data_IF_368184697704
#
_entry.id   IF_368184697704
#
_cell.length_a   1.000
_cell.length_b   1.000
_cell.length_c   1.000
_cell.angle_alpha   90.00
_cell.angle_beta   90.00
_cell.angle_gamma   90.00
#
_symmetry.space_group_name_H-M   'P 1'
#
loop_
_entity.id
_entity.type
_entity.pdbx_description
1 polymer ?
#
# COMPACT_ATOMS: atom_id res chain seq x y z
N UNK A 1 14.08 -11.17 28.37
CA UNK A 1 15.26 -10.49 27.67
C UNK A 1 15.09 -11.87 26.43
N UNK A 2 15.11 -11.41 25.33
CA UNK A 2 15.54 -12.52 24.05
C UNK A 2 17.11 -12.23 23.75
N UNK A 3 17.46 -13.48 23.77
CA UNK A 3 18.81 -13.47 24.05
C UNK A 3 19.34 -13.64 22.42
N UNK A 4 19.48 -12.65 21.79
CA UNK A 4 19.55 -13.16 20.19
C UNK A 4 21.24 -13.23 20.32
N UNK A 5 21.44 -14.80 19.59
CA UNK A 5 23.19 -14.65 19.52
C UNK A 5 23.62 -14.38 18.57
N UNK A 6 24.42 -14.04 18.50
CA UNK A 6 25.16 -13.11 17.28
C UNK A 6 25.69 -14.34 15.95
N UNK A 7 25.42 -15.50 16.54
CA UNK A 7 25.52 -17.06 15.20
C UNK A 7 24.63 -16.66 14.45
N UNK A 8 23.43 -16.98 14.97
CA UNK A 8 22.15 -16.73 14.18
C UNK A 8 22.15 -15.92 13.35
N UNK A 9 22.76 -14.92 13.44
CA UNK A 9 22.12 -13.15 12.95
C UNK A 9 23.92 -13.95 11.70
N UNK A 10 24.80 -14.29 12.11
CA UNK A 10 25.60 -14.17 11.07
C UNK A 10 25.58 -15.44 10.05
N UNK A 11 24.38 -16.36 10.52
CA UNK A 11 23.84 -17.58 9.56
C UNK A 11 23.22 -16.90 8.20
N UNK A 12 21.93 -16.04 9.12
CA UNK A 12 20.86 -15.44 7.90
C UNK A 12 21.89 -15.12 6.81
N UNK A 13 22.52 -13.81 7.70
CA UNK A 13 23.04 -13.09 6.71
C UNK A 13 24.17 -13.71 5.56
N UNK A 14 24.68 -14.74 6.22
CA UNK A 14 25.98 -15.77 5.13
C UNK A 14 24.76 -16.66 3.78
N UNK A 15 23.28 -16.78 4.45
CA UNK A 15 22.36 -17.64 3.61
C UNK A 15 21.95 -16.62 2.70
N UNK A 16 21.69 -15.56 2.84
CA UNK A 16 21.37 -14.06 2.12
C UNK A 16 22.72 -14.43 0.60
N UNK A 17 24.03 -13.91 1.39
CA UNK A 17 25.09 -14.08 0.26
C UNK A 17 25.14 -15.37 -0.60
N UNK A 18 24.61 -16.55 -0.11
CA UNK A 18 25.41 -17.15 -0.48
C UNK A 18 23.68 -17.66 -1.96
N UNK A 19 22.71 -17.46 -1.79
CA UNK A 19 21.67 -17.38 -2.57
C UNK A 19 21.43 -16.23 -3.63
N UNK A 20 22.86 -14.74 -3.13
CA UNK A 20 22.36 -13.72 -3.78
C UNK A 20 23.19 -14.40 -5.46
N UNK A 21 22.26 -14.69 -7.12
CA UNK A 21 22.43 -14.93 -8.21
C UNK A 21 22.74 -13.45 -8.70
N UNK A 22 23.78 -13.11 -9.68
CA UNK A 22 24.03 -12.01 -10.27
C UNK A 22 23.41 -12.18 -11.80
N UNK A 23 22.13 -11.94 -12.03
CA UNK A 23 21.62 -11.82 -13.37
C UNK A 23 21.93 -10.57 -14.31
N UNK A 24 22.09 -10.45 -14.86
CA UNK A 24 22.61 -9.13 -16.13
C UNK A 24 20.68 -9.28 -16.96
N UNK A 25 20.28 -8.39 -16.36
CA UNK A 25 19.22 -8.06 -17.18
C UNK A 25 19.47 -6.73 -17.83
N UNK A 26 18.60 -6.38 -19.70
CA UNK A 26 18.64 -5.50 -19.87
C UNK A 26 17.65 -4.41 -19.17
N UNK A 27 17.63 -3.39 -18.45
CA UNK A 27 16.85 -2.72 -17.77
C UNK A 27 16.70 -1.35 -18.39
N UNK A 28 15.53 -1.55 -18.57
CA UNK A 28 14.51 0.05 -18.76
C UNK A 28 15.00 0.83 -17.83
N UNK A 29 15.84 2.52 -18.03
CA UNK A 29 16.16 3.06 -17.50
C UNK A 29 15.43 4.69 -18.14
N UNK A 30 15.65 5.27 -17.17
CA UNK A 30 15.43 7.16 -17.38
C UNK A 30 16.40 7.41 -16.20
N UNK A 31 16.15 9.24 -16.55
CA UNK A 31 16.80 10.34 -15.75
C UNK A 31 15.61 10.57 -14.90
N UNK A 32 15.97 11.54 -13.47
CA UNK A 32 14.96 12.50 -13.28
C UNK A 32 15.44 13.16 -13.46
N UNK A 33 14.18 14.19 -13.92
CA UNK A 33 13.95 15.86 -14.72
C UNK A 33 13.69 16.49 -13.61
N UNK A 34 12.93 16.26 -12.36
CA UNK A 34 11.90 17.18 -11.68
C UNK A 34 11.84 16.30 -10.61
N UNK A 35 11.92 16.48 -9.70
CA UNK A 35 10.96 15.85 -7.80
C UNK A 35 10.41 16.99 -7.18
N UNK A 36 9.02 16.97 -6.66
CA UNK A 36 7.99 17.76 -6.46
C UNK A 36 7.57 17.33 -5.51
N UNK A 37 6.66 17.60 -4.24
CA UNK A 37 5.33 17.00 -4.11
C UNK A 37 4.84 15.53 -3.99
N UNK A 38 6.05 14.70 -4.12
CA UNK A 38 5.91 13.03 -4.25
C UNK A 38 5.78 13.12 -5.41
N UNK A 39 6.13 13.77 -6.75
CA UNK A 39 5.80 13.69 -8.37
C UNK A 39 6.99 13.73 -8.48
N UNK A 40 7.32 12.56 -9.60
CA UNK A 40 8.78 12.69 -10.08
C UNK A 40 8.69 12.95 -11.88
N UNK A 41 9.41 13.68 -12.75
CA UNK A 41 8.91 13.53 -13.97
C UNK A 41 10.39 12.46 -14.27
N UNK A 42 9.88 11.77 -15.20
CA UNK A 42 11.34 10.98 -15.49
C UNK A 42 11.46 11.36 -17.53
N UNK A 43 13.26 11.24 -17.71
CA UNK A 43 12.78 10.96 -19.19
C UNK A 43 13.62 9.44 -19.46
N UNK A 44 13.16 9.37 -20.66
CA UNK A 44 13.54 7.91 -21.12
C UNK A 44 12.67 7.03 -20.43
N UNK A 45 12.52 5.82 -19.74
CA UNK A 45 11.73 4.67 -19.38
C UNK A 45 10.73 4.16 -20.44
N UNK A 46 11.44 4.44 -22.00
CA UNK A 46 10.68 4.33 -23.01
C UNK A 46 9.34 2.77 -23.39
N UNK A 47 10.34 1.88 -22.72
CA UNK A 47 8.95 0.58 -22.50
C UNK A 47 8.36 0.34 -21.17
N UNK A 48 8.26 1.33 -20.75
CA UNK A 48 7.52 1.39 -19.11
C UNK A 48 5.95 1.46 -19.23
N UNK A 49 5.21 0.59 -19.25
CA UNK A 49 3.73 0.68 -18.84
C UNK A 49 2.95 1.44 -18.05
N UNK A 50 1.82 1.96 -18.12
CA UNK A 50 0.97 2.56 -16.78
C UNK A 50 0.82 2.11 -15.91
N UNK A 51 0.96 2.17 -14.50
CA UNK A 51 0.70 1.17 -13.45
C UNK A 51 1.82 0.81 -12.82
N UNK A 52 3.05 0.85 -14.12
CA UNK A 52 4.32 0.11 -13.79
C UNK A 52 5.16 0.64 -12.33
N UNK A 53 5.85 -0.22 -11.80
CA UNK A 53 6.48 0.38 -10.71
C UNK A 53 7.88 0.07 -11.44
N UNK A 54 8.60 1.42 -10.50
CA UNK A 54 9.66 2.18 -10.86
C UNK A 54 10.75 1.87 -9.58
N UNK A 55 11.72 1.91 -9.98
CA UNK A 55 12.80 2.26 -8.48
C UNK A 55 14.10 3.46 -8.82
N UNK A 56 14.06 4.01 -7.45
CA UNK A 56 14.88 5.40 -7.95
C UNK A 56 16.27 4.52 -7.53
N UNK A 57 17.27 5.35 -7.98
CA UNK A 57 18.19 4.78 -7.87
C UNK A 57 18.85 5.14 -6.08
N UNK A 58 18.28 5.66 -5.16
CA UNK A 58 18.19 5.67 -3.58
C UNK A 58 17.24 4.14 -3.45
N UNK A 59 16.66 3.70 -4.09
CA UNK A 59 15.65 2.77 -3.58
C UNK A 59 13.89 3.03 -2.82
N UNK A 60 13.72 4.40 -3.77
CA UNK A 60 12.76 5.38 -3.01
C UNK A 60 11.83 4.12 -4.87
N UNK A 61 10.15 3.69 -4.02
CA UNK A 61 9.45 3.14 -5.29
C UNK A 61 8.43 4.10 -6.11
N UNK A 62 8.09 4.30 -7.18
CA UNK A 62 7.01 4.88 -7.60
C UNK A 62 6.14 4.08 -8.50
N UNK A 63 5.02 5.17 -8.58
CA UNK A 63 4.31 4.53 -10.28
C UNK A 63 3.96 5.19 -11.26
N UNK A 64 4.60 4.78 -11.94
CA UNK A 64 4.15 5.51 -13.39
C UNK A 64 2.48 5.79 -13.75
N UNK A 65 2.28 6.66 -13.76
CA UNK A 65 1.34 7.15 -14.24
C UNK A 65 0.59 7.98 -15.76
N UNK A 66 1.61 9.00 -15.67
CA UNK A 66 1.60 10.04 -17.14
C UNK A 66 2.48 9.28 -18.21
N UNK A 67 1.84 8.82 -19.33
CA UNK A 67 3.06 8.87 -20.25
C UNK A 67 2.88 9.68 -21.00
N UNK A 68 3.57 10.15 -21.15
CA UNK A 68 3.52 11.52 -21.97
C UNK A 68 4.93 11.19 -23.08
N UNK A 69 5.02 11.71 -23.89
CA UNK A 69 5.74 12.08 -25.53
C UNK A 69 7.14 12.00 -24.97
N UNK A 70 7.29 13.01 -24.50
CA UNK A 70 8.66 13.69 -23.66
C UNK A 70 9.15 13.01 -22.29
N UNK A 71 8.50 12.62 -21.31
CA UNK A 71 8.70 12.31 -19.95
C UNK A 71 7.58 11.57 -19.35
N UNK A 72 8.10 10.87 -18.34
CA UNK A 72 6.66 10.34 -17.41
C UNK A 72 6.53 10.42 -16.32
N UNK A 73 5.37 10.94 -16.19
CA UNK A 73 4.95 11.45 -14.43
C UNK A 73 4.75 9.99 -13.70
N UNK A 74 5.87 10.04 -12.89
CA UNK A 74 5.80 9.15 -11.66
C UNK A 74 5.43 9.71 -10.65
N UNK A 75 4.39 8.43 -9.77
CA UNK A 75 3.88 9.24 -8.60
C UNK A 75 4.71 8.60 -7.48
N UNK A 76 5.66 8.87 -6.47
CA UNK A 76 6.07 8.76 -5.41
C UNK A 76 5.28 7.54 -4.31
N UNK A 77 5.98 6.24 -3.68
CA UNK A 77 5.43 5.81 -2.67
C UNK A 77 6.18 5.83 -1.31
N UNK A 78 6.13 7.19 -1.41
CA UNK A 78 7.33 7.76 -0.24
C UNK A 78 7.62 9.22 -0.24
N UNK A 79 7.91 10.32 0.74
CA UNK A 79 8.61 11.93 0.78
C UNK A 79 9.22 12.00 -0.63
N UNK A 80 10.58 10.88 -1.63
CA UNK A 80 11.02 11.77 -2.07
C UNK A 80 11.98 12.63 -1.73
N UNK A 81 12.68 12.86 -0.62
CA UNK A 81 13.12 13.73 -0.11
C UNK A 81 14.76 13.79 -0.81
N UNK A 82 15.00 12.70 -0.84
CA UNK A 82 16.28 12.24 -1.04
C UNK A 82 16.91 12.06 -2.18
N UNK A 83 15.55 12.23 -3.64
CA UNK A 83 16.14 11.86 -4.37
C UNK A 83 16.59 13.25 -5.37
N UNK A 84 17.12 12.43 -6.08
CA UNK A 84 18.07 14.04 -6.59
C UNK A 84 17.46 14.30 -8.52
N UNK A 85 17.82 15.43 -9.10
CA UNK A 85 17.60 15.71 -10.21
C UNK A 85 18.88 14.71 -10.78
N UNK A 86 19.00 14.10 -12.17
CA UNK A 86 20.02 13.56 -12.88
C UNK A 86 19.95 12.13 -11.98
N UNK A 87 19.48 11.60 -11.43
CA UNK A 87 19.26 10.26 -10.37
C UNK A 87 18.86 9.25 -11.15
N UNK A 88 19.47 7.94 -11.45
CA UNK A 88 18.77 7.17 -11.79
C UNK A 88 17.30 6.55 -11.75
N UNK A 89 16.59 6.27 -12.74
CA UNK A 89 15.10 5.08 -12.17
C UNK A 89 15.36 4.37 -13.05
N UNK A 90 15.02 3.18 -12.92
CA UNK A 90 14.64 1.81 -13.63
C UNK A 90 13.29 1.13 -13.36
N UNK A 91 12.79 0.86 -14.98
CA UNK A 91 11.55 0.22 -14.71
C UNK A 91 11.51 -1.35 -13.90
N UNK A 92 10.96 -1.55 -13.61
CA UNK A 92 10.90 -2.63 -12.40
C UNK A 92 10.14 -4.02 -13.36
N UNK A 93 9.61 -4.01 -14.61
CA UNK A 93 8.46 -4.89 -15.51
C UNK A 93 7.08 -5.26 -14.55
N UNK A 94 7.39 -4.78 -13.40
CA UNK A 94 6.15 -4.91 -12.62
C UNK A 94 5.40 -4.08 -12.64
N UNK A 95 3.65 -4.33 -12.88
CA UNK A 95 2.65 -3.46 -12.42
C UNK A 95 2.16 -3.44 -10.98
N UNK A 96 2.44 -2.26 -10.21
CA UNK A 96 1.92 -1.94 -9.14
C UNK A 96 0.78 -3.07 -8.68
N UNK A 97 2.06 -3.68 -7.52
CA UNK A 97 1.26 -4.71 -6.44
C UNK A 97 1.86 -4.49 -5.35
N UNK A 98 1.28 -5.33 -4.21
CA UNK A 98 1.57 -5.43 -2.61
C UNK A 98 1.62 -6.37 -2.01
N UNK A 99 2.52 -6.95 -1.61
CA UNK A 99 2.30 -7.69 -0.37
C UNK A 99 1.17 -8.73 0.61
N UNK A 100 0.53 -9.55 0.21
CA UNK A 100 -0.71 -9.70 1.03
C UNK A 100 -0.19 -11.38 1.56
N UNK A 101 -0.82 -11.43 2.85
CA UNK A 101 -0.66 -12.60 3.56
C UNK A 101 -1.94 -12.77 4.88
N UNK A 102 -2.46 -14.29 5.36
CA UNK A 102 -3.16 -13.89 6.64
C UNK A 102 -2.06 -13.18 8.11
N UNK A 103 -0.63 -13.44 7.48
CA UNK A 103 0.13 -12.68 8.63
C UNK A 103 -0.19 -10.90 8.87
N UNK A 104 -0.94 -10.53 7.75
CA UNK A 104 -1.60 -9.37 8.20
C UNK A 104 -2.57 -8.72 9.65
N UNK A 105 -3.06 -9.85 9.60
CA UNK A 105 -4.22 -9.96 10.63
C UNK A 105 -4.05 -9.34 12.18
N UNK A 106 -4.65 -8.37 12.81
CA UNK A 106 -3.95 -8.09 14.08
C UNK A 106 -3.10 -6.76 13.52
N UNK A 107 -2.11 -6.50 12.23
CA UNK A 107 -1.60 -5.78 12.40
C UNK A 107 -2.11 -4.30 12.02
N UNK A 108 -1.09 -3.31 12.41
CA UNK A 108 -1.36 -1.72 11.63
C UNK A 108 -0.28 -1.72 10.53
N UNK A 109 -0.94 -1.42 9.39
CA UNK A 109 -0.04 -1.29 8.13
C UNK A 109 0.06 0.18 7.41
N UNK A 110 1.27 0.93 6.97
CA UNK A 110 0.58 1.53 5.79
C UNK A 110 0.84 1.32 4.62
N UNK A 111 0.21 2.19 3.48
CA UNK A 111 0.07 2.32 2.03
C UNK A 111 0.80 1.45 1.21
N UNK A 112 1.96 1.10 2.02
CA UNK A 112 3.10 0.33 1.46
C UNK A 112 3.05 -1.15 1.76
N UNK A 113 2.07 -1.51 2.63
CA UNK A 113 1.69 -2.80 3.46
C UNK A 113 2.72 -3.37 4.11
N UNK A 114 3.95 -1.79 4.44
CA UNK A 114 4.68 -1.91 5.96
C UNK A 114 3.89 -1.65 7.34
N UNK A 115 4.49 -2.59 8.28
CA UNK A 115 3.88 -2.27 9.59
C UNK A 115 4.63 -0.97 10.16
N UNK A 116 3.54 -0.44 10.61
CA UNK A 116 3.99 0.37 11.62
C UNK A 116 3.59 0.63 13.71
N UNK A 117 2.72 -0.94 13.52
CA UNK A 117 3.12 -1.20 15.17
C UNK A 117 3.85 -1.99 15.48
N UNK A 118 5.34 -1.41 15.06
CA UNK A 118 6.39 -2.16 15.66
C UNK A 118 6.71 -3.31 16.35
N UNK A 119 5.61 -4.41 16.11
CA UNK A 119 5.61 -5.54 16.41
C UNK A 119 6.76 -6.53 14.78
N UNK A 120 7.57 -5.69 14.12
CA UNK A 120 8.18 -6.32 13.16
C UNK A 120 7.96 -6.38 12.09
N UNK A 121 8.98 -7.10 10.93
CA UNK A 121 8.05 -7.39 9.79
C UNK A 121 6.95 -8.50 9.50
N UNK A 122 6.24 -8.61 8.55
CA UNK A 122 5.47 -9.22 8.40
C UNK A 122 5.75 -10.26 7.27
N UNK A 123 5.91 -11.57 7.18
CA UNK A 123 6.14 -12.40 6.31
C UNK A 123 5.12 -12.62 5.32
N UNK A 124 5.03 -11.95 3.75
CA UNK A 124 3.98 -12.04 2.71
C UNK A 124 4.45 -13.32 2.23
N UNK A 125 3.41 -13.79 1.85
CA UNK A 125 3.27 -15.08 1.11
C UNK A 125 3.14 -15.43 -0.26
N UNK A 126 2.42 -14.18 -0.50
CA UNK A 126 1.76 -13.65 -2.09
C UNK A 126 2.28 -12.28 -2.01
N UNK A 127 1.77 -11.76 -3.59
CA UNK A 127 1.57 -10.27 -4.17
C UNK A 127 0.45 -10.23 -4.86
N UNK A 128 -0.28 -8.95 -5.08
CA UNK A 128 -1.51 -8.91 -5.37
C UNK A 128 -1.42 -7.18 -5.88
N UNK A 129 -2.17 -7.89 -7.48
CA UNK A 129 -2.24 -6.33 -7.93
C UNK A 129 -2.81 -4.85 -7.13
N UNK A 130 -2.46 -3.88 -7.33
CA UNK A 130 -3.28 -2.75 -6.34
C UNK A 130 -4.54 -2.29 -7.31
N UNK A 131 -4.66 -2.41 -8.88
CA UNK A 131 -5.48 -2.02 -9.32
C UNK A 131 -5.76 -3.80 -10.01
N UNK A 132 -7.09 -4.12 -9.09
CA UNK A 132 -7.82 -5.48 -9.89
C UNK A 132 -8.93 -5.20 -10.56
N UNK A 133 -9.14 -6.07 -11.55
CA UNK A 133 -10.54 -5.93 -11.85
C UNK A 133 -11.89 -5.72 -10.86
N UNK A 134 -12.71 -5.71 -10.49
CA UNK A 134 -13.80 -5.95 -9.94
C UNK A 134 -14.71 -7.04 -10.41
N UNK A 135 -15.24 -7.51 -9.28
CA UNK A 135 -16.36 -9.07 -9.99
C UNK A 135 -17.38 -8.75 -11.01
N UNK A 136 -17.69 -9.50 -12.14
CA UNK A 136 -18.26 -9.66 -12.96
C UNK A 136 -19.56 -9.68 -11.86
N UNK A 137 -20.49 -8.92 -12.46
CA UNK A 137 -21.95 -9.38 -12.23
C UNK A 137 -22.75 -10.74 -12.19
N UNK A 138 -21.89 -11.95 -13.11
CA UNK A 138 -21.90 -13.32 -13.18
C UNK A 138 -21.17 -13.83 -11.71
N UNK A 139 -20.27 -13.36 -11.53
CA UNK A 139 -19.74 -14.15 -10.23
C UNK A 139 -20.45 -13.52 -8.73
N UNK A 140 -21.16 -12.40 -8.99
CA UNK A 140 -21.97 -11.39 -7.21
C UNK A 140 -23.06 -12.08 -6.97
N UNK A 141 -23.24 -12.18 -5.77
CA UNK A 141 -24.98 -13.10 -5.43
C UNK A 141 -25.49 -11.58 -5.18
N UNK A 142 -26.94 -11.90 -4.82
CA UNK A 142 -27.74 -11.04 -4.36
C UNK A 142 -27.53 -10.65 -2.58
N UNK A 143 -27.39 -10.02 -2.25
CA UNK A 143 -27.04 -9.52 -0.60
C UNK A 143 -27.86 -8.33 -0.30
N UNK A 144 -28.72 -8.53 0.46
CA UNK A 144 -29.86 -7.76 0.99
C UNK A 144 -29.04 -7.65 2.39
N UNK A 145 -28.63 -6.63 2.73
CA UNK A 145 -28.44 -5.72 4.60
C UNK A 145 -28.23 -4.74 4.52
N UNK A 146 -29.05 -4.25 5.81
CA UNK A 146 -28.89 -2.81 5.91
C UNK A 146 -28.11 -2.43 6.73
N UNK A 147 -27.73 -1.22 6.02
CA UNK A 147 -26.46 -0.20 7.40
C UNK A 147 -27.45 0.87 7.63
N UNK A 148 -27.45 1.65 8.63
CA UNK A 148 -25.81 1.67 9.53
C UNK A 148 -26.07 2.07 10.86
N UNK A 149 -24.65 2.09 11.91
CA UNK A 149 -24.54 2.73 13.08
C UNK A 149 -23.30 2.39 12.98
N UNK A 150 -22.37 3.27 13.15
CA UNK A 150 -20.32 3.63 13.55
C UNK A 150 -20.10 2.20 13.10
N UNK A 151 -18.72 2.95 12.26
CA UNK A 151 -18.00 1.63 12.04
C UNK A 151 -17.26 0.86 12.93
N UNK A 152 -16.60 1.15 14.04
CA UNK A 152 -16.45 0.47 15.07
C UNK A 152 -17.01 -0.41 15.37
N UNK A 153 -18.57 0.29 16.10
CA UNK A 153 -18.99 -0.86 16.68
C UNK A 153 -19.63 -2.45 15.88
N UNK A 154 -19.77 -1.59 14.21
CA UNK A 154 -19.60 -2.81 13.39
C UNK A 154 -18.49 -3.97 13.10
N UNK A 155 -17.42 -3.66 13.36
CA UNK A 155 -16.08 -4.62 13.56
C UNK A 155 -16.26 -4.92 14.72
N UNK A 156 -16.90 -4.55 15.83
CA UNK A 156 -16.79 -5.15 17.23
C UNK A 156 -18.18 -6.31 17.30
N UNK A 157 -19.33 -5.75 16.18
CA UNK A 157 -20.37 -6.85 16.35
C UNK A 157 -20.26 -8.21 15.16
N UNK A 158 -18.76 -8.06 14.67
CA UNK A 158 -18.42 -9.12 13.84
C UNK A 158 -17.73 -10.61 14.57
N UNK A 159 -17.41 -9.90 15.73
CA UNK A 159 -16.83 -10.93 17.10
C UNK A 159 -17.76 -12.48 16.90
N UNK A 160 -16.85 -13.37 16.46
CA UNK A 160 -17.70 -14.71 16.62
C UNK A 160 -18.25 -14.51 15.53
N UNK A 161 -18.04 -14.04 13.84
CA UNK A 161 -18.86 -14.06 12.91
C UNK A 161 -18.37 -14.92 11.77
N UNK A 162 -17.26 -14.96 12.02
CA UNK A 162 -15.78 -15.34 11.22
C UNK A 162 -15.93 -14.57 9.67
N UNK A 163 -15.78 -13.33 10.27
CA UNK A 163 -15.54 -11.89 9.29
C UNK A 163 -14.37 -11.46 9.64
N UNK A 164 -13.49 -11.45 8.66
CA UNK A 164 -12.20 -10.42 8.29
C UNK A 164 -12.87 -9.36 8.41
N UNK A 165 -11.85 -8.23 9.21
CA UNK A 165 -11.88 -6.92 9.05
C UNK A 165 -11.22 -5.94 8.36
N UNK A 166 -11.21 -5.01 7.70
CA UNK A 166 -10.36 -4.14 7.43
C UNK A 166 -10.55 -2.59 7.55
N UNK A 167 -9.91 -2.24 8.59
CA UNK A 167 -10.40 -0.36 8.53
C UNK A 167 -9.43 -0.04 7.49
N UNK A 168 -9.21 1.07 7.24
CA UNK A 168 -8.87 1.63 6.09
C UNK A 168 -8.81 3.31 7.09
N UNK A 169 -8.11 3.93 7.56
CA UNK A 169 -8.07 5.59 8.16
C UNK A 169 -6.88 5.87 6.84
N UNK A 170 -7.93 7.09 6.59
CA UNK A 170 -7.31 8.16 5.52
C UNK A 170 -7.04 9.64 5.97
N UNK A 171 -5.65 10.14 5.90
CA UNK A 171 -5.69 11.19 6.85
C UNK A 171 -6.49 12.13 8.11
N UNK A 172 -6.59 10.48 8.37
CA UNK A 172 -7.03 11.06 10.01
C UNK A 172 -5.80 11.21 10.89
N UNK A 173 -6.23 11.93 12.01
CA UNK A 173 -4.88 12.04 12.95
C UNK A 173 -4.83 10.72 13.38
N UNK A 174 -3.50 10.64 13.60
CA UNK A 174 -2.78 9.67 14.77
C UNK A 174 -2.72 9.39 15.63
N UNK A 175 -3.52 10.47 16.81
CA UNK A 175 -3.64 9.92 17.67
C UNK A 175 -5.40 9.50 18.07
N UNK A 176 -5.93 9.65 16.77
CA UNK A 176 -7.60 9.10 16.46
C UNK A 176 -7.66 7.70 15.62
N UNK A 177 -6.74 7.43 15.56
CA UNK A 177 -6.11 5.97 14.98
C UNK A 177 -5.68 5.23 15.87
N UNK A 178 -4.67 5.76 16.50
CA UNK A 178 -4.22 5.36 17.54
C UNK A 178 -5.75 4.58 18.84
N UNK A 179 -6.58 5.37 19.02
CA UNK A 179 -7.56 5.24 19.98
C UNK A 179 -8.55 4.47 19.05
N UNK A 180 -8.64 4.53 18.04
CA UNK A 180 -9.38 3.18 17.30
C UNK A 180 -8.84 1.25 17.76
N UNK A 181 -7.60 1.92 17.35
CA UNK A 181 -6.24 0.55 17.59
C UNK A 181 -6.47 -0.05 19.16
N UNK A 182 -6.63 0.92 20.25
CA UNK A 182 -6.73 0.86 21.34
C UNK A 182 -7.75 0.06 21.81
N UNK A 183 -9.14 0.53 21.01
CA UNK A 183 -10.78 0.39 21.02
C UNK A 183 -10.62 -1.10 20.43
N UNK A 184 -10.17 -1.33 19.34
CA UNK A 184 -10.35 -2.55 18.96
C UNK A 184 -9.16 -3.60 19.56
N UNK A 185 -8.17 -3.44 20.68
CA UNK A 185 -7.42 -4.68 21.19
C UNK A 185 -7.72 -4.88 22.38
N UNK A 186 -8.42 -3.73 22.96
CA UNK A 186 -9.05 -3.81 24.39
C UNK A 186 -10.65 -4.73 24.22
N UNK A 187 -10.92 -4.99 23.12
CA UNK A 187 -11.98 -5.66 22.98
C UNK A 187 -12.20 -7.11 22.15
N UNK A 188 -10.64 -7.19 22.14
CA UNK A 188 -10.32 -8.53 20.82
C UNK A 188 -10.20 -8.14 19.74
N UNK A 189 -11.15 -7.34 18.92
CA UNK A 189 -11.19 -7.44 17.43
C UNK A 189 -10.11 -6.92 16.87
N UNK A 190 -8.91 -6.80 16.71
CA UNK A 190 -7.47 -6.87 16.60
C UNK A 190 -7.15 -8.06 16.09
N UNK A 191 -8.04 -9.34 16.72
CA UNK A 191 -7.41 -10.78 16.41
C UNK A 191 -7.76 -11.07 14.74
N UNK A 192 -9.03 -10.25 14.49
CA UNK A 192 -9.60 -10.49 12.73
C UNK A 192 -9.40 -9.14 12.08
N UNK A 193 -9.01 -8.10 12.58
CA UNK A 193 -9.21 -6.68 12.26
C UNK A 193 -7.58 -6.20 11.39
N UNK A 194 -7.13 -5.79 10.43
CA UNK A 194 -6.57 -5.27 9.77
C UNK A 194 -6.58 -3.70 9.87
N UNK A 195 -5.62 -2.99 10.19
CA UNK A 195 -5.68 -1.29 10.00
C UNK A 195 -4.55 -0.96 9.02
N UNK A 196 -5.32 -0.27 7.87
CA UNK A 196 -4.42 0.68 7.18
C UNK A 196 -4.88 1.69 7.23
N UNK A 197 -3.40 2.44 7.70
CA UNK A 197 -3.80 3.60 8.48
C UNK A 197 -2.33 4.78 7.71
N UNK A 198 -2.83 5.75 6.76
CA UNK A 198 -2.49 6.77 6.41
C UNK A 198 -2.30 8.13 7.26
N UNK A 199 -2.03 8.60 7.72
CA UNK A 199 -2.23 9.69 8.58
C UNK A 199 -2.15 11.50 8.12
N UNK A 200 -2.98 12.22 8.49
CA UNK A 200 -3.38 13.29 7.57
C UNK A 200 -1.38 14.17 7.08
N UNK A 201 -0.37 13.80 7.36
CA UNK A 201 0.88 13.74 7.50
C UNK A 201 1.62 13.49 6.50
N UNK A 202 0.84 12.30 6.18
CA UNK A 202 1.46 11.29 4.92
C UNK A 202 0.95 11.87 3.69
N UNK A 203 2.20 11.53 2.50
CA UNK A 203 2.32 11.92 1.27
C UNK A 203 1.34 12.03 0.43
N UNK A 204 0.06 13.03 0.11
CA UNK A 204 -0.95 12.95 -0.54
C UNK A 204 -1.15 11.40 -1.46
N UNK A 205 0.16 11.17 -2.02
CA UNK A 205 -0.04 9.54 -2.90
C UNK A 205 -0.02 8.09 -1.90
N UNK A 206 0.27 8.64 -1.14
CA UNK A 206 0.06 7.36 -0.23
C UNK A 206 -1.49 7.55 0.81
N UNK A 207 -1.97 8.46 1.09
CA UNK A 207 -3.49 9.03 1.35
C UNK A 207 -4.29 8.18 -0.09
N UNK A 208 -3.93 8.82 -0.88
CA UNK A 208 -4.53 8.19 -1.73
C UNK A 208 -4.53 6.50 -2.28
N UNK A 209 -3.48 5.96 -2.12
CA UNK A 209 -3.27 4.71 -2.27
C UNK A 209 -3.84 3.72 -0.95
N UNK A 210 -4.25 4.07 0.35
CA UNK A 210 -4.89 3.19 1.41
C UNK A 210 -5.99 2.80 1.03
N UNK A 211 -6.98 2.93 0.29
CA UNK A 211 -8.15 2.79 0.18
C UNK A 211 -7.85 1.18 -0.99
N UNK A 212 -6.83 1.61 -1.86
CA UNK A 212 -6.26 0.12 -2.62
C UNK A 212 -5.91 -1.07 -1.63
N UNK A 213 -5.18 -0.56 -1.55
CA UNK A 213 -4.15 -1.13 -0.40
C UNK A 213 -5.52 -2.34 0.58
N UNK A 214 -6.33 -1.37 1.06
CA UNK A 214 -7.29 -2.01 2.26
C UNK A 214 -8.19 -2.98 1.27
N UNK A 215 -8.58 -2.76 -0.08
CA UNK A 215 -9.87 -3.55 -0.76
C UNK A 215 -8.64 -4.59 -1.46
N UNK A 216 -7.23 -4.61 -1.82
CA UNK A 216 -6.32 -5.95 -1.78
C UNK A 216 -6.79 -6.77 -0.76
N UNK A 217 -6.21 -6.31 -0.16
CA UNK A 217 -5.92 -7.20 1.86
C UNK A 217 -7.76 -7.86 2.11
N UNK A 218 -8.49 -7.29 1.48
CA UNK A 218 -10.13 -7.57 1.77
C UNK A 218 -9.64 -9.05 0.90
N UNK A 219 -9.81 -8.33 -0.51
CA UNK A 219 -10.21 -9.27 -1.29
C UNK A 219 -9.14 -10.59 -1.81
N UNK A 220 -7.79 -10.37 -0.56
CA UNK A 220 -7.09 -11.34 -0.85
C UNK A 220 -7.94 -12.80 0.22
N UNK A 221 -8.58 -12.19 1.32
CA UNK A 221 -9.75 -13.36 2.29
C UNK A 221 -10.66 -13.45 1.54
N UNK A 222 -11.55 -12.44 0.65
CA UNK A 222 -12.97 -12.66 0.22
C UNK A 222 -12.46 -14.08 -1.18
N UNK A 223 -11.81 -13.87 -2.02
CA UNK A 223 -11.26 -15.24 -2.82
C UNK A 223 -10.82 -16.36 -2.23
N UNK A 224 -10.28 -16.33 -1.19
CA UNK A 224 -9.91 -17.83 -0.11
C UNK A 224 -11.80 -17.94 0.56
N UNK A 225 -12.79 -17.13 0.13
CA UNK A 225 -14.57 -17.67 0.66
C UNK A 225 -14.19 -17.36 1.85
N UNK A 226 -13.63 -16.67 2.44
CA UNK A 226 -13.78 -15.79 3.64
C UNK A 226 -14.72 -14.40 4.38
N UNK A 227 -15.75 -14.12 4.62
CA UNK A 227 -16.46 -13.39 4.91
C UNK A 227 -15.64 -12.25 5.04
N UNK A 228 -15.44 -10.88 4.77
CA UNK A 228 -14.96 -9.65 5.06
C UNK A 228 -15.75 -8.40 4.61
N UNK A 229 -15.21 -7.57 5.50
CA UNK A 229 -16.15 -6.03 5.63
C UNK A 229 -14.66 -5.15 5.69
N UNK A 230 -15.06 -4.14 4.98
CA UNK A 230 -14.37 -3.12 4.90
C UNK A 230 -14.85 -1.96 4.87
N UNK A 231 -13.67 -0.96 6.00
CA UNK A 231 -13.77 0.55 6.06
C UNK A 231 -13.43 1.33 5.65
N UNK A 232 -13.72 2.35 5.35
CA UNK A 232 -13.10 3.11 4.63
C UNK A 232 -13.42 4.74 5.18
N UNK A 233 -12.41 5.45 6.41
CA UNK A 233 -12.15 6.58 7.14
C UNK A 233 -11.08 7.30 6.75
N UNK A 234 -11.33 8.27 5.97
CA UNK A 234 -12.32 8.61 4.87
C UNK A 234 -12.43 9.12 3.72
N UNK A 235 -13.53 8.19 2.56
CA UNK A 235 -13.33 8.64 1.16
C UNK A 235 -13.03 10.26 0.57
N UNK A 236 -13.55 10.95 0.97
CA UNK A 236 -13.41 12.93 1.20
C UNK A 236 -12.32 12.65 0.91
N UNK A 237 -11.51 12.76 2.10
CA UNK A 237 -9.88 13.07 1.89
C UNK A 237 -8.96 12.11 0.84
N UNK A 238 -9.64 11.07 0.78
CA UNK A 238 -8.86 10.59 -0.48
C UNK A 238 -9.77 10.95 -1.65
N UNK A 239 -10.26 11.33 -1.80
CA UNK A 239 -10.68 12.91 -3.31
C UNK A 239 -10.04 13.84 -2.69
N UNK A 240 -9.74 14.59 -2.20
CA UNK A 240 -8.94 15.82 -1.46
C UNK A 240 -7.58 15.11 -2.14
N UNK A 241 -6.48 14.06 -1.66
CA UNK A 241 -5.55 13.76 -2.11
C UNK A 241 -5.50 13.34 -3.32
N UNK A 242 -6.45 12.75 -4.17
CA UNK A 242 -6.27 12.56 -5.43
C UNK A 242 -6.84 13.80 -6.18
N UNK A 243 -7.21 14.62 -5.80
CA UNK A 243 -7.29 16.55 -6.33
C UNK A 243 -5.92 17.14 -6.61
N UNK A 244 -5.37 17.24 -5.27
CA UNK A 244 -3.89 17.43 -5.18
C UNK A 244 -3.22 16.76 -6.08
N UNK A 245 -3.06 15.58 -6.03
CA UNK A 245 -2.17 14.52 -7.22
C UNK A 245 -2.62 15.19 -8.97
N UNK A 246 -3.75 15.09 -8.72
CA UNK A 246 -4.31 15.34 -10.42
C UNK A 246 -3.63 16.54 -10.91
N UNK A 247 -3.92 17.79 -10.19
CA UNK A 247 -3.16 19.25 -10.06
C UNK A 247 -2.11 18.98 -10.41
N UNK A 248 -0.43 18.31 -9.75
CA UNK A 248 0.45 18.13 -9.66
C UNK A 248 0.88 17.54 -10.40
N UNK A 249 -0.06 16.80 -11.13
CA UNK A 249 0.51 16.07 -12.66
C UNK A 249 -0.17 16.91 -13.71
N UNK A 250 -0.06 18.46 -13.72
CA UNK A 250 -1.08 19.44 -14.20
C UNK A 250 -2.26 18.86 -14.96
N UNK A 251 -2.96 17.95 -14.70
CA UNK A 251 -4.46 17.78 -15.17
C UNK A 251 -5.11 18.57 -15.64
N UNK A 252 -5.85 19.40 -16.30
CA UNK A 252 -7.15 20.31 -15.84
C UNK A 252 -8.02 19.73 -14.72
N UNK A 253 -8.22 20.55 -13.87
CA UNK A 253 -9.47 20.56 -12.85
C UNK A 253 -11.26 20.41 -13.44
N UNK A 254 -11.74 19.74 -13.09
CA UNK A 254 -13.08 20.10 -13.20
C UNK A 254 -13.46 20.86 -12.03
#
# INVERSE_FOLDING_TARGET
>A
MVTIRADEISKIIRERIEQYNIEVKIVNTGTVLQVGNGIARIYGLDEVVAGELVEFEEGTIGIALNLESKNIGVVLMGDGLMIQEGSSVKATGRIAQIAVSEAYLGRVINALAKPIDGRGEISASESRLIESPAPGIISRRFVQTGKTAVATDTILNQQGQNAICVYVAVGQKASSVAQVVTTLQERGAMEYTIVVAEIADSPATLQYLAPYIGAVLAEYFMYRERHTLIIYDDLSKQAQAYRQMSLLLRRSPG
#
